data_IF_922865862225
#
_entry.id   IF_922865862225
#
_cell.length_a   1.000
_cell.length_b   1.000
_cell.length_c   1.000
_cell.angle_alpha   90.00
_cell.angle_beta   90.00
_cell.angle_gamma   90.00
#
_symmetry.space_group_name_H-M   'P 1'
#
loop_
_entity.id
_entity.type
_entity.pdbx_description
1 polymer ?
#
# COMPACT_ATOMS: atom_id res chain seq x y z
N UNK A 1 15.66 -16.12 -2.92
CA UNK A 1 15.57 -14.45 -3.85
C UNK A 1 14.00 -14.35 -3.28
N UNK A 2 13.04 -14.67 -3.70
CA UNK A 2 11.89 -14.69 -3.29
C UNK A 2 11.45 -14.34 -2.20
N UNK A 3 11.62 -15.10 -1.37
CA UNK A 3 11.02 -14.14 0.45
C UNK A 3 11.35 -12.95 0.21
N UNK A 4 12.85 -12.73 0.32
CA UNK A 4 13.38 -11.10 0.73
C UNK A 4 12.60 -10.23 -0.40
N UNK A 5 12.61 -10.49 -1.69
CA UNK A 5 11.62 -9.43 -2.67
C UNK A 5 10.25 -9.44 -1.76
N UNK A 6 9.65 -10.64 -1.53
CA UNK A 6 8.34 -10.54 -1.02
C UNK A 6 8.11 -9.46 0.39
N UNK A 7 9.34 -9.79 1.22
CA UNK A 7 8.90 -9.24 2.32
C UNK A 7 8.78 -7.65 2.64
N UNK A 8 9.80 -7.54 0.96
CA UNK A 8 10.08 -5.87 0.72
C UNK A 8 8.76 -5.21 0.21
N UNK A 9 8.17 -6.19 -0.73
CA UNK A 9 7.32 -5.85 -1.30
C UNK A 9 5.98 -5.43 -0.20
N UNK A 10 5.59 -6.49 1.07
CA UNK A 10 4.62 -5.90 2.38
C UNK A 10 4.96 -4.86 2.65
N UNK A 11 6.25 -5.31 3.14
CA UNK A 11 6.47 -3.41 3.87
C UNK A 11 6.08 -2.24 3.05
N UNK A 12 6.49 -2.44 1.61
CA UNK A 12 6.10 -1.16 1.02
C UNK A 12 4.43 -1.12 0.88
N UNK A 13 4.07 -2.10 0.78
CA UNK A 13 2.24 -2.29 1.02
C UNK A 13 1.87 -1.69 1.60
N UNK A 14 2.33 -1.82 3.03
CA UNK A 14 2.04 -1.19 4.51
C UNK A 14 2.75 0.23 4.70
N UNK A 15 3.71 0.75 4.01
CA UNK A 15 3.81 2.25 3.75
C UNK A 15 3.03 3.01 3.15
N UNK A 16 2.93 2.25 2.13
CA UNK A 16 1.71 3.01 0.81
C UNK A 16 0.60 2.98 1.62
N UNK A 17 -0.15 2.30 2.25
CA UNK A 17 -1.22 2.35 3.44
C UNK A 17 -1.47 3.78 4.15
N UNK A 18 -0.19 3.79 5.29
CA UNK A 18 0.09 4.29 6.11
C UNK A 18 0.83 5.84 5.92
N UNK A 19 1.81 5.88 5.86
CA UNK A 19 2.23 7.47 5.05
C UNK A 19 1.23 8.36 4.58
N UNK A 20 0.93 8.69 3.49
CA UNK A 20 0.23 9.08 2.68
C UNK A 20 -1.03 9.93 3.68
N UNK A 21 -1.71 9.23 4.44
CA UNK A 21 -2.50 9.42 5.67
C UNK A 21 -1.95 10.45 6.64
N UNK A 22 -0.36 9.83 7.07
CA UNK A 22 0.17 11.22 7.85
C UNK A 22 0.56 12.23 7.51
N UNK A 23 1.06 12.12 5.78
CA UNK A 23 1.79 13.24 5.33
C UNK A 23 0.50 14.13 4.89
N UNK A 24 -0.64 13.41 4.56
CA UNK A 24 -1.87 14.69 4.60
C UNK A 24 -2.18 15.31 6.36
N UNK A 25 -2.24 14.60 7.12
CA UNK A 25 -2.03 15.24 8.44
C UNK A 25 -0.79 16.87 8.63
N UNK A 26 0.26 16.33 8.62
CA UNK A 26 1.51 17.22 8.91
C UNK A 26 1.98 18.15 7.81
N UNK A 27 1.67 17.24 6.68
CA UNK A 27 2.37 18.42 5.27
C UNK A 27 1.79 18.85 4.28
N UNK A 28 0.68 18.44 3.98
CA UNK A 28 -0.22 18.78 2.93
C UNK A 28 -1.38 19.84 3.46
N UNK A 29 -1.59 19.85 4.61
CA UNK A 29 -1.49 21.44 5.46
C UNK A 29 -0.91 23.05 5.06
N UNK A 30 0.46 21.95 4.79
CA UNK A 30 2.17 23.51 4.66
C UNK A 30 1.90 23.63 3.46
N UNK A 31 1.80 22.54 2.34
CA UNK A 31 1.74 22.71 1.39
C UNK A 31 0.41 23.40 0.20
N UNK A 32 -0.61 23.85 1.00
CA UNK A 32 -1.57 24.45 0.30
C UNK A 32 -2.76 23.49 -0.70
N UNK A 33 -2.54 22.38 -0.68
CA UNK A 33 -2.88 21.70 -1.34
C UNK A 33 -4.55 21.64 -1.34
N UNK A 34 -5.34 21.51 -2.41
CA UNK A 34 -6.61 21.41 -2.26
C UNK A 34 -6.87 20.05 -1.62
N UNK A 35 -7.95 20.23 -0.44
CA UNK A 35 -8.23 19.14 0.32
C UNK A 35 -8.75 18.01 0.12
N UNK A 36 -9.73 17.92 -1.27
CA UNK A 36 -9.97 16.97 -2.09
C UNK A 36 -8.85 16.33 -3.08
N UNK A 37 -7.61 16.70 -3.15
CA UNK A 37 -6.63 16.63 -4.11
C UNK A 37 -5.82 15.73 -3.08
N UNK A 38 -5.75 16.26 -1.85
CA UNK A 38 -5.23 15.09 -0.66
C UNK A 38 -5.52 14.32 -0.17
N UNK A 39 -6.84 14.63 -0.48
CA UNK A 39 -7.49 13.07 0.21
C UNK A 39 -7.74 12.26 -0.35
N UNK A 40 -7.84 12.56 -2.43
CA UNK A 40 -7.58 11.69 -3.29
C UNK A 40 -6.44 10.42 -3.53
N UNK A 41 -4.94 11.59 -3.33
CA UNK A 41 -3.68 10.70 -3.34
C UNK A 41 -3.86 9.64 -2.10
N UNK A 42 -4.43 10.52 -0.86
CA UNK A 42 -4.30 9.17 0.37
C UNK A 42 -5.16 8.29 -0.53
N UNK A 43 -6.26 8.03 -0.86
CA UNK A 43 -7.19 6.98 -0.54
C UNK A 43 -6.42 6.31 -2.43
N UNK A 44 -5.94 6.67 -2.92
CA UNK A 44 -5.09 5.89 -4.34
C UNK A 44 -3.78 5.05 -3.96
N UNK A 45 -3.25 6.00 -2.92
CA UNK A 45 -2.39 5.15 -2.61
C UNK A 45 -2.39 3.79 -1.52
N UNK A 46 -3.37 4.24 -0.52
CA UNK A 46 -3.93 3.09 0.40
C UNK A 46 -4.41 2.03 -0.46
N UNK A 47 -5.23 2.38 -1.74
CA UNK A 47 -5.92 1.09 -2.34
C UNK A 47 -4.83 0.48 -2.88
N UNK A 48 -3.77 0.99 -3.58
CA UNK A 48 -2.89 0.70 -4.38
C UNK A 48 -1.81 -0.38 -3.35
N UNK A 49 -1.95 -0.16 -2.33
CA UNK A 49 -0.98 -0.62 -1.20
C UNK A 49 -1.62 -2.32 -1.02
N UNK A 50 -2.97 -2.38 -0.87
CA UNK A 50 -4.24 -3.23 -0.84
C UNK A 50 -3.66 -3.82 -1.66
N UNK A 51 -3.68 -3.43 -2.84
CA UNK A 51 -3.40 -4.42 -4.04
C UNK A 51 -2.69 -4.83 -4.03
N UNK A 52 -1.27 -4.43 -3.87
CA UNK A 52 0.07 -4.93 -3.78
C UNK A 52 0.18 -6.14 -2.63
N UNK A 53 -0.10 -5.82 -2.12
CA UNK A 53 -0.73 -6.91 -0.16
C UNK A 53 -1.03 -8.18 -0.92
N UNK A 54 -2.68 -8.27 -1.56
CA UNK A 54 -3.47 -9.11 -2.06
C UNK A 54 -2.39 -9.74 -2.90
N UNK A 55 -1.85 -8.94 -3.80
CA UNK A 55 -1.04 -9.93 -4.69
C UNK A 55 0.30 -10.63 -4.07
N UNK A 56 0.65 -10.00 -3.62
CA UNK A 56 1.82 -11.13 -2.65
C UNK A 56 1.34 -11.56 -1.69
N UNK A 57 0.65 -11.77 -1.01
CA UNK A 57 -0.10 -12.57 0.18
C UNK A 57 -0.98 -13.36 -0.03
N UNK A 58 -2.21 -12.83 -1.14
CA UNK A 58 -3.43 -13.79 -1.80
C UNK A 58 -2.53 -14.84 -2.70
N UNK A 59 -1.59 -14.76 -3.62
CA UNK A 59 -0.91 -15.41 -4.59
C UNK A 59 -0.49 -17.21 -3.51
N UNK A 60 0.26 -16.53 -2.49
CA UNK A 60 0.68 -17.89 -2.04
C UNK A 60 -0.78 -19.21 -1.35
N UNK A 61 -1.56 -18.26 -0.88
CA UNK A 61 -3.16 -18.79 -0.54
C UNK A 61 -3.35 -19.22 -1.33
N UNK A 62 -3.46 -18.97 -2.82
CA UNK A 62 -4.19 -19.74 -3.87
C UNK A 62 -2.90 -20.65 -4.26
N UNK A 63 -1.80 -20.66 -4.98
CA UNK A 63 -0.99 -21.51 -4.83
C UNK A 63 -0.88 -22.97 -4.28
N UNK A 64 -0.86 -22.62 -2.50
CA UNK A 64 -1.08 -23.31 -1.42
C UNK A 64 -1.88 -24.69 -1.80
N UNK A 65 -3.03 -24.30 -2.56
CA UNK A 65 -4.18 -25.30 -2.63
C UNK A 65 -3.83 -26.11 -4.03
N UNK A 66 -3.23 -25.80 -4.64
CA UNK A 66 -2.39 -27.11 -5.77
C UNK A 66 -1.40 -27.83 -5.43
N UNK A 67 -1.67 -28.45 -4.14
CA UNK A 67 -0.99 -29.53 -4.24
C UNK A 67 -2.32 -30.90 -4.06
N UNK A 68 -1.88 -31.90 -5.40
CA UNK A 68 -3.32 -33.06 -5.02
C UNK A 68 -3.28 -33.74 -3.35
#
# INVERSE_FOLDING_TARGET
MHDILRAIMVVIAGVLMILPAYLNYELFHRLNLDITVSMSISLTSFALGILIFILVVGKEKIEGRKKP
#
